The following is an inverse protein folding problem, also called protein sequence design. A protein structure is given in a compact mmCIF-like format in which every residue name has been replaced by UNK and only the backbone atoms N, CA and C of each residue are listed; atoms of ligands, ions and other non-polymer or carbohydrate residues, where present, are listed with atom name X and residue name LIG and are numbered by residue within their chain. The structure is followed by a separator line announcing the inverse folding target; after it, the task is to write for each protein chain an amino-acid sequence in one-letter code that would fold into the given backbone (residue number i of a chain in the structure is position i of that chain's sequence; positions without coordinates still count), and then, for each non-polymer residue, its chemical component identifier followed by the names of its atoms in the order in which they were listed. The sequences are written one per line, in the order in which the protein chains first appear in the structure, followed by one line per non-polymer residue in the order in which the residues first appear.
data_IF_992082198825
#
_entry.id   IF_992082198825
#
_cell.length_a   1.000
_cell.length_b   1.000
_cell.length_c   1.000
_cell.angle_alpha   90.00
_cell.angle_beta   90.00
_cell.angle_gamma   90.00
#
_symmetry.space_group_name_H-M   'P 1'
#
loop_
_entity.id
_entity.type
_entity.pdbx_description
1 polymer ?
#
# COMPACT_ATOMS: atom_id res chain seq x y z
N UNK A 1 16.50 0.90 11.86
CA UNK A 1 15.04 0.20 11.06
C UNK A 1 15.19 0.85 9.31
N UNK A 2 14.77 2.04 9.47
CA UNK A 2 14.87 2.66 8.14
C UNK A 2 16.36 2.45 6.91
N UNK A 3 17.16 2.80 7.80
CA UNK A 3 18.65 2.16 6.45
C UNK A 3 18.97 1.00 6.52
N UNK A 4 18.39 0.21 6.56
CA UNK A 4 18.14 -1.35 6.56
C UNK A 4 17.46 -1.19 5.44
N UNK A 5 16.01 -1.33 5.65
CA UNK A 5 15.14 -1.29 4.57
C UNK A 5 15.45 -0.43 3.47
N UNK A 6 15.80 0.59 3.57
CA UNK A 6 16.64 1.31 2.00
C UNK A 6 17.45 0.88 1.73
N UNK A 7 18.20 -0.05 2.30
CA UNK A 7 19.11 -0.69 1.39
C UNK A 7 19.17 -2.02 1.18
N UNK A 8 17.60 -2.17 0.80
CA UNK A 8 17.10 -3.34 0.62
C UNK A 8 17.98 -4.94 1.52
N UNK A 9 18.24 -4.42 2.94
CA UNK A 9 19.24 -5.60 3.52
C UNK A 9 18.41 -6.37 4.53
N UNK A 10 17.45 -7.09 3.68
CA UNK A 10 16.25 -8.05 4.32
C UNK A 10 16.76 -8.91 5.69
N UNK A 11 18.00 -9.61 5.48
CA UNK A 11 18.57 -10.22 6.80
C UNK A 11 18.59 -9.20 8.26
N UNK A 12 19.33 -8.01 7.98
CA UNK A 12 19.23 -7.08 8.96
C UNK A 12 17.96 -6.63 9.38
N UNK A 13 16.51 -6.28 7.82
CA UNK A 13 15.52 -6.08 8.93
C UNK A 13 14.83 -6.95 9.87
N UNK A 14 15.45 -8.11 9.51
CA UNK A 14 15.02 -9.55 10.29
C UNK A 14 15.19 -9.31 11.71
N UNK A 15 16.54 -9.32 11.75
CA UNK A 15 17.28 -9.16 13.14
C UNK A 15 16.86 -8.18 13.85
N UNK A 16 16.58 -7.28 13.13
CA UNK A 16 15.73 -6.23 13.73
C UNK A 16 14.61 -6.29 14.55
N UNK A 17 14.07 -6.79 13.81
CA UNK A 17 12.54 -7.18 14.09
C UNK A 17 12.54 -8.16 14.92
N UNK A 18 13.74 -9.18 15.25
CA UNK A 18 13.65 -10.23 16.32
C UNK A 18 14.33 -9.34 17.70
N UNK A 19 14.89 -8.64 17.66
CA UNK A 19 15.34 -7.84 18.37
C UNK A 19 14.56 -7.00 19.65
N UNK A 20 13.70 -6.09 18.45
CA UNK A 20 12.58 -5.08 18.80
C UNK A 20 11.13 -5.33 17.93
N UNK A 21 10.05 -6.24 17.96
CA UNK A 21 9.30 -5.92 17.35
C UNK A 21 8.40 -4.57 16.91
N UNK A 22 8.49 -3.96 17.78
CA UNK A 22 7.90 -2.52 17.71
C UNK A 22 8.62 -1.64 16.04
N UNK A 23 9.88 -1.88 16.27
CA UNK A 23 10.63 -1.01 15.20
C UNK A 23 9.25 -1.47 13.52
N UNK A 24 9.01 -2.51 13.68
CA UNK A 24 7.54 -2.34 12.69
C UNK A 24 6.49 -1.25 12.55
N UNK A 25 6.16 -0.67 13.72
CA UNK A 25 5.71 0.89 13.60
C UNK A 25 6.52 2.07 13.69
N UNK A 26 7.67 1.99 13.91
CA UNK A 26 8.14 3.39 14.09
C UNK A 26 8.51 4.04 12.93
N UNK A 27 8.11 5.11 12.79
CA UNK A 27 7.97 6.06 11.78
C UNK A 27 9.44 7.03 12.08
N UNK A 28 9.75 7.02 10.94
CA UNK A 28 11.14 8.35 10.79
C UNK A 28 10.56 9.71 10.73
N UNK A 29 11.49 10.59 10.99
CA UNK A 29 11.10 12.00 10.93
C UNK A 29 10.41 12.44 10.29
N UNK A 30 10.10 11.89 8.92
CA UNK A 30 8.98 11.97 7.65
C UNK A 30 7.56 12.07 8.46
N UNK A 31 7.67 11.17 9.21
CA UNK A 31 6.21 10.40 9.55
C UNK A 31 6.55 8.50 8.85
N UNK A 32 6.65 8.87 8.33
CA UNK A 32 7.44 7.04 7.46
C UNK A 32 7.38 6.19 8.29
N UNK A 33 6.76 4.67 7.98
CA UNK A 33 7.00 3.68 8.59
C UNK A 33 8.17 2.91 7.84
N UNK A 34 8.39 1.96 8.46
CA UNK A 34 9.81 1.18 7.40
C UNK A 34 8.70 0.58 6.46
N UNK A 35 7.54 -0.37 6.52
CA UNK A 35 7.00 -0.84 5.05
C UNK A 35 6.43 0.30 4.38
N UNK A 36 6.34 1.73 4.47
CA UNK A 36 5.83 2.16 3.70
C UNK A 36 7.33 3.32 2.69
N UNK A 37 8.79 3.00 3.52
CA UNK A 37 9.62 3.48 2.89
C UNK A 37 10.02 1.90 1.54
N UNK A 38 9.67 0.90 2.23
CA UNK A 38 10.06 -0.25 1.09
C UNK A 38 9.07 -0.01 0.04
N UNK A 39 8.19 0.71 0.19
CA UNK A 39 6.53 0.07 -0.30
C UNK A 39 7.45 1.94 -1.77
N UNK A 40 7.89 2.68 -1.01
CA UNK A 40 8.22 3.51 -2.10
C UNK A 40 9.58 3.49 -2.31
N UNK A 41 10.83 2.58 -2.29
CA UNK A 41 11.74 2.09 -2.67
C UNK A 41 11.47 1.05 -3.88
N UNK A 42 10.41 0.30 -3.33
CA UNK A 42 9.72 -1.10 -4.60
C UNK A 42 10.60 -2.12 -3.90
N UNK A 43 11.07 -2.60 -3.04
CA UNK A 43 11.71 -3.47 -2.32
C UNK A 43 11.05 -4.67 -1.65
N UNK A 44 10.30 -4.93 -2.95
CA UNK A 44 9.49 -6.42 -2.71
C UNK A 44 10.33 -7.40 -1.66
N UNK A 45 11.34 -8.11 -1.29
CA UNK A 45 11.90 -8.82 -0.57
C UNK A 45 11.55 -8.18 0.71
N UNK A 46 12.18 -7.21 0.80
CA UNK A 46 11.78 -6.05 2.48
C UNK A 46 10.15 -5.80 2.73
N UNK A 47 9.27 -5.60 1.62
CA UNK A 47 8.29 -5.87 2.19
C UNK A 47 7.30 -7.15 2.39
N UNK A 48 8.16 -8.19 2.43
CA UNK A 48 7.11 -9.54 2.01
C UNK A 48 7.81 -9.74 3.39
N UNK A 49 9.07 -9.45 3.75
CA UNK A 49 9.89 -9.67 5.52
C UNK A 49 8.63 -8.99 6.69
N UNK A 50 8.54 -7.58 6.39
CA UNK A 50 7.90 -6.89 6.97
C UNK A 50 6.25 -7.32 6.86
N UNK A 51 5.77 -7.75 5.92
CA UNK A 51 4.26 -7.74 5.48
C UNK A 51 4.35 -9.15 7.03
N UNK A 52 5.21 -10.43 6.61
CA UNK A 52 5.05 -11.77 7.44
C UNK A 52 4.88 -11.33 8.78
N UNK A 53 5.40 -9.95 9.34
CA UNK A 53 5.58 -10.22 11.02
C UNK A 53 4.38 -8.96 11.36
N UNK A 54 3.84 -8.16 10.63
CA UNK A 54 2.77 -7.06 10.57
C UNK A 54 1.74 -7.36 9.62
N UNK A 55 1.62 -7.98 9.03
CA UNK A 55 0.26 -8.07 8.32
C UNK A 55 -0.40 -7.75 7.50
N UNK A 56 -1.50 -7.89 7.37
CA UNK A 56 -2.52 -6.96 6.95
C UNK A 56 -2.92 -5.23 7.14
N UNK A 57 -2.58 -5.14 8.78
CA UNK A 57 -2.40 -3.82 9.48
C UNK A 57 -1.81 -2.87 8.82
N UNK A 58 -0.42 -3.21 8.01
CA UNK A 58 0.71 -1.80 7.57
C UNK A 58 0.02 -1.72 5.77
N UNK A 59 -0.89 -2.36 5.58
CA UNK A 59 -1.57 -2.50 3.64
C UNK A 59 -2.36 -0.96 3.96
N UNK A 60 -2.97 -0.58 5.06
CA UNK A 60 -4.23 0.48 5.14
C UNK A 60 -3.51 1.74 6.08
N UNK A 61 -2.51 0.73 6.98
CA UNK A 61 -1.87 2.35 7.81
C UNK A 61 -1.59 3.79 6.74
N UNK A 62 -1.83 4.71 7.32
CA UNK A 62 -1.72 6.06 6.83
C UNK A 62 -0.79 6.93 7.86
N UNK A 63 0.12 7.29 7.60
CA UNK A 63 0.88 8.33 8.31
C UNK A 63 1.30 9.40 7.29
N UNK A 64 1.37 10.60 7.90
CA UNK A 64 1.79 11.54 7.53
C UNK A 64 1.20 12.39 6.24
N UNK A 65 -0.28 13.02 6.40
CA UNK A 65 -1.01 13.81 5.00
C UNK A 65 -2.01 12.60 4.24
N UNK A 66 -2.20 11.50 5.40
CA UNK A 66 -3.26 9.90 5.13
C UNK A 66 -2.55 9.26 3.66
N UNK A 67 -1.43 8.85 3.82
CA UNK A 67 -0.83 8.56 2.41
C UNK A 67 -1.02 7.08 3.30
N UNK A 68 -1.54 5.88 2.07
CA UNK A 68 -0.73 4.35 2.68
C UNK A 68 0.06 4.14 1.49
N UNK A 69 0.94 3.02 1.88
CA UNK A 69 1.76 2.39 1.71
C UNK A 69 1.55 2.47 0.14
N UNK A 70 0.19 2.26 -0.56
CA UNK A 70 -0.03 1.87 -1.96
C UNK A 70 -0.10 3.07 -3.10
N UNK A 71 -0.57 4.60 -2.11
CA UNK A 71 -0.07 6.06 -2.83
C UNK A 71 1.23 6.09 -2.68
N UNK A 72 1.77 5.78 -2.00
CA UNK A 72 4.09 5.85 -1.80
C UNK A 72 4.47 4.99 -2.69
N UNK A 73 4.01 3.79 -2.91
CA UNK A 73 4.38 3.09 -4.48
C UNK A 73 3.98 3.78 -5.98
N UNK A 74 3.12 4.62 -6.06
CA UNK A 74 2.36 4.78 -7.55
C UNK A 74 2.81 6.06 -7.57
N UNK A 75 3.13 6.96 -6.24
CA UNK A 75 3.77 8.42 -6.69
C UNK A 75 5.45 8.29 -6.81
N UNK A 76 6.03 6.98 -6.63
CA UNK A 76 7.42 6.81 -6.59
C UNK A 76 7.58 5.84 -7.73
N UNK A 77 6.37 5.65 -8.35
CA UNK A 77 6.31 4.54 -10.15
C UNK A 77 7.08 3.37 -9.57
N UNK A 78 6.35 2.64 -8.74
CA UNK A 78 7.24 1.52 -8.18
C UNK A 78 6.12 0.21 -8.35
N UNK A 79 6.18 -0.22 -9.93
CA UNK A 79 5.11 -1.62 -10.73
C UNK A 79 5.38 -2.89 -9.79
N UNK A 80 6.67 -3.24 -9.13
CA UNK A 80 6.60 -4.35 -8.53
C UNK A 80 5.51 -3.94 -7.00
N UNK A 81 5.91 -3.00 -6.48
CA UNK A 81 5.65 -3.01 -4.93
C UNK A 81 4.15 -2.86 -5.09
N UNK A 82 3.53 -2.11 -6.36
CA UNK A 82 2.28 -1.74 -6.46
C UNK A 82 1.36 -3.49 -6.80
N UNK A 83 2.14 -3.84 -7.71
CA UNK A 83 1.51 -5.57 -7.74
C UNK A 83 1.29 -6.15 -6.39
N UNK A 84 2.51 -6.39 -5.89
CA UNK A 84 2.59 -6.55 -4.65
C UNK A 84 1.73 -6.32 -3.16
N UNK A 85 1.22 -4.75 -3.33
CA UNK A 85 0.21 -4.38 -2.49
C UNK A 85 -1.22 -4.86 -2.92
N UNK A 86 -1.77 -5.17 -4.40
CA UNK A 86 -2.49 -5.34 -4.55
C UNK A 86 -2.90 -6.81 -4.59
N UNK A 87 -2.14 -7.89 -4.13
CA UNK A 87 -1.91 -8.84 -4.34
C UNK A 87 -2.13 -8.81 -2.49
N UNK A 88 -1.77 -8.50 -1.52
CA UNK A 88 -2.16 -8.51 -0.40
C UNK A 88 -3.39 -7.95 -0.20
N UNK A 89 -3.94 -6.69 -0.58
CA UNK A 89 -4.99 -6.01 -0.12
C UNK A 89 -6.30 -6.27 -1.50
N UNK A 90 -5.98 -6.29 -2.46
CA UNK A 90 -6.85 -6.40 -3.28
C UNK A 90 -6.96 -4.80 -3.93
N UNK A 91 -8.34 -4.62 -4.43
CA UNK A 91 -8.42 -3.33 -5.18
C UNK A 91 -9.08 -1.98 -4.13
N UNK A 92 -9.53 -3.14 -2.94
CA UNK A 92 -9.53 -2.32 -2.03
C UNK A 92 -8.63 -0.71 -1.71
N UNK A 93 -7.65 -1.19 -1.92
CA UNK A 93 -6.68 -0.24 -1.34
C UNK A 93 -6.40 0.95 -2.46
N UNK A 94 -7.28 0.59 -3.80
CA UNK A 94 -7.08 1.77 -4.21
C UNK A 94 -8.53 3.17 -4.41
N UNK A 95 -9.57 2.42 -3.58
CA UNK A 95 -10.35 3.62 -3.30
C UNK A 95 -10.58 4.43 -1.93
N UNK A 96 -8.97 3.85 -0.93
CA UNK A 96 -8.53 4.75 0.01
C UNK A 96 -8.06 6.20 -0.59
N UNK A 97 -8.69 7.29 0.10
CA UNK A 97 -8.50 8.30 -0.09
C UNK A 97 -7.33 9.25 0.72
N UNK A 98 -6.11 9.69 0.02
CA UNK A 98 -5.19 10.73 1.04
C UNK A 98 -6.23 11.60 1.60
N UNK A 99 -6.52 12.17 2.85
CA UNK A 99 -6.50 13.34 3.75
C UNK A 99 -6.10 14.28 3.88
N UNK A 100 -5.55 15.23 3.27
CA UNK A 100 -4.40 16.28 3.63
C UNK A 100 -2.99 16.33 2.84
N UNK A 101 -2.60 17.46 2.62
CA UNK A 101 -1.30 17.67 2.49
C UNK A 101 -1.43 19.40 1.84
N UNK A 102 -0.18 20.13 2.08
CA UNK A 102 -0.16 21.59 2.56
C UNK A 102 0.10 22.63 1.00
N UNK A 103 -0.27 21.43 0.03
CA UNK A 103 -0.07 21.81 -1.17
C UNK A 103 -1.02 22.17 -1.79
N UNK A 104 -2.39 21.31 -1.88
CA UNK A 104 -3.78 21.33 -2.37
C UNK A 104 -4.36 20.75 -1.39
N UNK A 105 -4.88 21.41 -0.38
CA UNK A 105 -6.24 21.35 0.49
C UNK A 105 -7.49 20.84 0.01
N UNK A 106 -7.77 20.75 -1.38
CA UNK A 106 -8.63 20.42 -1.87
C UNK A 106 -8.90 18.80 -2.99
N UNK A 107 -7.66 18.31 -2.82
CA UNK A 107 -7.33 17.07 -3.93
C UNK A 107 -7.50 15.62 -2.93
N UNK A 108 -8.43 14.97 -2.56
CA UNK A 108 -8.71 14.12 -2.14
C UNK A 108 -7.80 13.38 -3.31
N UNK A 109 -7.00 12.55 -3.62
CA UNK A 109 -6.92 11.53 -4.68
C UNK A 109 -6.32 10.29 -4.33
N UNK A 110 -6.95 9.21 -4.88
CA UNK A 110 -6.84 7.80 -4.65
C UNK A 110 -5.56 7.45 -5.39
N UNK A 111 -5.14 6.35 -4.96
CA UNK A 111 -3.99 5.77 -6.14
C UNK A 111 -4.02 5.59 -7.43
N UNK A 112 -5.29 5.54 -7.35
CA UNK A 112 -5.99 5.56 -8.93
C UNK A 112 -5.75 6.73 -10.00
N UNK A 113 -6.12 7.41 -9.37
CA UNK A 113 -6.11 8.79 -9.36
C UNK A 113 -4.74 9.44 -9.63
N UNK A 114 -4.22 8.89 -8.81
CA UNK A 114 -2.36 9.82 -8.56
C UNK A 114 -1.93 9.05 -9.54
N UNK A 115 -2.06 7.94 -9.91
CA UNK A 115 -1.19 7.14 -11.33
C UNK A 115 -2.03 7.76 -12.78
N UNK A 116 -3.14 8.61 -12.81
CA UNK A 116 -3.50 9.00 -13.82
C UNK A 116 -2.88 10.39 -14.21
N UNK A 117 -2.76 11.38 -12.73
CA UNK A 117 -2.49 13.01 -12.83
C UNK A 117 -1.17 12.78 -13.07
N UNK A 118 -0.03 11.93 -12.87
CA UNK A 118 1.64 11.64 -13.60
C UNK A 118 1.38 10.50 -14.43
N UNK A 119 0.58 9.94 -15.08
CA UNK A 119 0.67 9.58 -16.49
C UNK A 119 1.44 7.93 -16.35
N UNK A 120 1.39 7.43 -15.17
CA UNK A 120 2.09 6.35 -14.49
C UNK A 120 1.36 5.07 -15.49
N UNK A 121 1.68 5.27 -16.81
CA UNK A 121 0.78 3.81 -17.32
C UNK A 121 0.97 2.65 -17.29
N UNK A 122 2.09 2.51 -16.60
CA UNK A 122 2.34 0.72 -16.45
C UNK A 122 1.50 0.63 -15.07
N UNK A 123 1.59 1.43 -13.92
CA UNK A 123 1.13 1.17 -12.87
C UNK A 123 -0.70 1.41 -13.09
N UNK A 124 -0.86 2.30 -14.26
CA UNK A 124 -2.55 1.60 -14.52
C UNK A 124 -3.03 0.59 -14.92
N UNK A 125 -2.09 0.23 -16.35
CA UNK A 125 -2.72 -1.04 -16.23
C UNK A 125 -2.48 -2.35 -15.61
N UNK A 126 -1.26 -1.89 -14.76
CA UNK A 126 -1.53 -3.54 -13.11
C UNK A 126 -2.68 -2.36 -12.17
N UNK A 127 -3.10 -1.87 -11.82
CA UNK A 127 -4.51 -1.55 -11.10
C UNK A 127 -5.40 -1.91 -11.65
N UNK A 128 -5.62 -1.73 -13.32
CA UNK A 128 -7.06 -2.02 -14.06
C UNK A 128 -7.67 -3.00 -13.67
N UNK A 129 -7.54 -4.30 -13.52
CA UNK A 129 -8.23 -5.47 -13.46
C UNK A 129 -8.86 -5.64 -11.75
N UNK A 130 -7.66 -4.72 -10.94
CA UNK A 130 -7.98 -5.03 -9.61
C UNK A 130 -9.37 -4.03 -9.57
N UNK A 131 -9.11 -2.84 -9.99
CA UNK A 131 -10.50 -1.71 -9.86
C UNK A 131 -11.99 -2.09 -10.64
N UNK A 132 -11.79 -3.19 -11.51
CA UNK A 132 -13.56 -4.10 -11.97
C UNK A 132 -13.60 -5.19 -11.18
N UNK A 133 -12.70 -5.63 -10.46
CA UNK A 133 -13.24 -6.66 -9.17
C UNK A 133 -14.17 -6.07 -8.15
N UNK A 134 -14.01 -5.05 -7.71
CA UNK A 134 -14.51 -4.21 -6.89
C UNK A 134 -16.13 -3.92 -7.30
N UNK A 135 -16.50 -3.73 -8.81
CA UNK A 135 -18.05 -3.97 -9.20
C UNK A 135 -18.79 -5.54 -9.42
N UNK A 136 -18.12 -6.36 -9.66
CA UNK A 136 -18.26 -7.59 -10.29
C UNK A 136 -18.66 -8.42 -8.44
N UNK A 137 -17.87 -8.37 -7.37
CA UNK A 137 -18.06 -8.80 -6.11
C UNK A 137 -18.81 -8.11 -5.47
N UNK A 138 -19.24 -7.23 -6.28
CA UNK A 138 -20.76 -6.43 -5.19
C UNK A 138 -21.82 -7.18 -5.59
N UNK A 139 -21.79 -7.77 -7.38
CA UNK A 139 -23.11 -8.34 -8.13
C UNK A 139 -23.28 -9.98 -7.54
N UNK A 140 -22.13 -10.65 -6.99
CA UNK A 140 -22.08 -11.81 -6.67
C UNK A 140 -22.06 -12.20 -4.82
N UNK A 141 -21.89 -11.24 -4.33
CA UNK A 141 -22.25 -11.42 -2.90
C UNK A 141 -23.48 -10.51 -2.77
N UNK A 142 -24.08 -9.94 -3.65
CA UNK A 142 -25.30 -9.44 -3.71
C UNK A 142 -26.59 -10.24 -3.61
N UNK A 143 -25.94 -11.10 -5.04
CA UNK A 143 -26.78 -12.29 -5.22
C UNK A 143 -27.15 -13.23 -4.31
N UNK A 144 -25.52 -13.43 -3.86
CA UNK A 144 -25.36 -14.91 -2.64
C UNK A 144 -26.49 -14.37 -1.74
N UNK A 145 -26.21 -13.16 -1.06
CA UNK A 145 -27.15 -12.73 -0.04
C UNK A 145 -28.52 -12.61 -0.10
N UNK A 146 -29.23 -12.34 -1.06
CA UNK A 146 -30.71 -13.22 -1.62
C UNK A 146 -30.81 -14.23 -2.04
N UNK A 147 -29.79 -14.90 -1.92
CA UNK A 147 -30.07 -16.78 -2.04
C UNK A 147 -29.85 -17.49 -0.97
N UNK A 148 -29.32 -16.83 0.04
CA UNK A 148 -30.11 -17.76 1.37
C UNK A 148 -31.21 -17.42 2.26
N UNK A 149 -31.85 -16.67 1.99
CA UNK A 149 -33.52 -15.77 1.96
C UNK A 149 -34.31 -16.71 1.89
N UNK A 150 -34.12 -18.05 1.61
CA UNK A 150 -35.72 -18.62 0.80
C UNK A 150 -35.79 -19.82 1.10
#
# INVERSE_FOLDING_TARGET
MHYAVLNGRVAVVNQLLEWDPKLLDAPNDDGWTPFMVAAQEGDVDVMEALYAKGGKKLLTETFNFGRTPLHCAVFNDQPAAVSQLLEWGGGALLDIVKRGGWCEPYISATPWELAHKYGKQEIIDIMKPYKRINIARNCYLFMRALGEAA
#
